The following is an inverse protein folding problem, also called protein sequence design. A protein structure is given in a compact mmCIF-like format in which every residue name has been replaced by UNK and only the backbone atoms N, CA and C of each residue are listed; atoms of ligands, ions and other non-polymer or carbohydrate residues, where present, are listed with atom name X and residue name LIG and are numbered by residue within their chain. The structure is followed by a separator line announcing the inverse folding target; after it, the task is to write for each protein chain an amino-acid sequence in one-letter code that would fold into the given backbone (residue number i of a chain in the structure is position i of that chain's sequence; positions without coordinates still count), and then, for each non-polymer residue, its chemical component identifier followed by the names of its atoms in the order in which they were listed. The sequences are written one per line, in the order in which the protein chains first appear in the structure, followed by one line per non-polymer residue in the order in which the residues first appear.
data_IF_000662548502
#
_entry.id   IF_000662548502
#
_cell.length_a   1.000
_cell.length_b   1.000
_cell.length_c   1.000
_cell.angle_alpha   90.00
_cell.angle_beta   90.00
_cell.angle_gamma   90.00
#
_symmetry.space_group_name_H-M   'P 1'
#
loop_
_entity.id
_entity.type
_entity.pdbx_description
1 polymer ?
#
# COMPACT_ATOMS: atom_id res chain seq x y z
N UNK A 1 8.30 -17.14 -4.01
CA UNK A 1 8.71 -16.23 -2.83
C UNK A 1 8.31 -16.66 -1.34
N UNK A 2 9.11 -16.72 -0.23
CA UNK A 2 8.42 -16.93 1.01
C UNK A 2 7.26 -15.60 1.33
N UNK A 3 6.45 -16.84 2.17
CA UNK A 3 5.61 -15.80 2.54
C UNK A 3 5.91 -14.50 3.75
N UNK A 4 6.92 -14.80 4.20
CA UNK A 4 7.43 -13.89 4.92
C UNK A 4 8.18 -12.59 4.01
N UNK A 5 9.23 -13.35 2.59
CA UNK A 5 9.58 -12.13 1.70
C UNK A 5 8.17 -11.06 1.43
N UNK A 6 6.89 -11.80 1.03
CA UNK A 6 5.76 -10.61 0.96
C UNK A 6 5.53 -10.35 1.76
N UNK A 7 5.23 -10.08 3.17
CA UNK A 7 4.88 -9.39 4.56
C UNK A 7 5.83 -8.74 4.49
N UNK A 8 7.01 -8.60 3.85
CA UNK A 8 7.88 -7.79 4.36
C UNK A 8 7.64 -6.50 3.05
N UNK A 9 7.34 -7.40 1.78
CA UNK A 9 6.66 -6.14 0.77
C UNK A 9 5.64 -5.30 1.30
N UNK A 10 4.89 -5.91 2.21
CA UNK A 10 3.62 -5.00 2.50
C UNK A 10 4.08 -4.19 3.68
N UNK A 11 4.55 -4.56 4.54
CA UNK A 11 5.09 -3.86 5.21
C UNK A 11 5.82 -2.27 5.02
N UNK A 12 6.64 -2.63 4.17
CA UNK A 12 7.66 -1.45 3.47
C UNK A 12 5.97 -0.93 2.35
N UNK A 13 5.23 -1.23 1.73
CA UNK A 13 4.45 -0.49 0.55
C UNK A 13 3.30 0.78 1.89
N UNK A 14 3.47 -0.86 3.16
CA UNK A 14 2.43 0.38 4.04
C UNK A 14 3.08 1.30 4.64
N UNK A 15 4.15 1.20 5.16
CA UNK A 15 5.07 2.73 5.72
C UNK A 15 5.48 3.77 4.55
N UNK A 16 5.22 3.51 3.11
CA UNK A 16 5.12 4.44 2.57
C UNK A 16 4.01 5.15 1.94
N UNK A 17 2.81 4.35 2.14
CA UNK A 17 1.73 4.67 2.12
C UNK A 17 0.93 5.86 3.03
N UNK A 18 1.28 5.42 4.48
CA UNK A 18 1.52 6.30 5.47
C UNK A 18 1.94 7.66 5.27
N UNK A 19 3.50 7.57 4.68
CA UNK A 19 4.12 8.78 4.24
C UNK A 19 3.25 9.99 3.34
N UNK A 20 3.14 9.16 2.30
CA UNK A 20 2.05 9.93 1.17
C UNK A 20 1.20 10.84 1.74
N UNK A 21 0.13 9.85 2.63
CA UNK A 21 -1.43 10.35 3.32
C UNK A 21 -0.78 11.61 4.29
N UNK A 22 0.32 11.49 5.21
CA UNK A 22 0.91 12.62 5.92
C UNK A 22 1.25 13.97 4.72
N UNK A 23 2.22 13.72 3.99
CA UNK A 23 2.25 14.46 2.88
C UNK A 23 1.38 15.18 2.18
N UNK A 24 0.36 14.64 1.67
CA UNK A 24 -1.06 15.00 1.36
C UNK A 24 -1.91 15.64 2.05
N UNK A 25 -1.92 15.50 2.98
CA UNK A 25 -2.54 16.13 4.37
C UNK A 25 -2.25 17.64 4.72
N UNK A 26 -0.80 17.23 4.52
CA UNK A 26 -0.14 18.73 4.78
C UNK A 26 -0.27 19.76 3.52
N UNK A 27 -0.23 19.35 2.59
CA UNK A 27 -0.24 20.16 1.15
C UNK A 27 -1.50 20.63 1.56
N UNK A 28 -2.56 20.15 1.97
CA UNK A 28 -3.95 20.15 2.32
C UNK A 28 -4.26 21.71 3.11
N UNK A 29 -3.00 22.15 3.54
CA UNK A 29 -3.39 23.60 3.94
C UNK A 29 -2.17 24.82 3.39
N UNK A 30 -1.91 24.13 2.71
CA UNK A 30 -0.50 25.42 1.63
C UNK A 30 -1.82 25.62 1.03
N UNK A 31 -2.69 25.96 0.04
CA UNK A 31 -3.56 26.83 -0.10
C UNK A 31 -5.05 26.62 -0.62
N UNK A 32 -6.33 27.45 -0.17
CA UNK A 32 -7.79 26.89 -0.42
C UNK A 32 -7.96 26.33 -1.59
N UNK A 33 -7.65 26.51 -2.81
CA UNK A 33 -7.23 26.41 -4.31
C UNK A 33 -7.42 24.64 -4.57
N UNK A 34 -6.44 23.95 -4.07
CA UNK A 34 -5.65 22.85 -4.45
C UNK A 34 -6.06 21.93 -2.53
N UNK A 35 -6.76 22.60 -1.80
CA UNK A 35 -7.07 21.95 -0.56
C UNK A 35 -7.75 20.66 -0.93
N UNK A 36 -8.72 20.62 -1.90
CA UNK A 36 -9.65 19.61 -1.68
C UNK A 36 -9.00 18.75 -2.44
N UNK A 37 -8.46 18.88 -3.79
CA UNK A 37 -7.37 17.56 -3.96
C UNK A 37 -6.88 16.86 -3.36
N UNK A 38 -5.64 17.73 -2.43
CA UNK A 38 -5.12 16.77 -1.49
C UNK A 38 -5.68 16.03 -0.45
N UNK A 39 -6.94 16.78 0.32
CA UNK A 39 -7.48 16.41 1.00
C UNK A 39 -8.39 14.75 0.24
N UNK A 40 -9.01 14.87 -0.69
CA UNK A 40 -9.57 13.91 -1.76
C UNK A 40 -8.20 12.80 -1.58
N UNK A 41 -6.97 12.93 -2.07
CA UNK A 41 -5.86 12.41 -2.06
C UNK A 41 -5.73 12.02 -0.93
N UNK A 42 -5.33 12.01 0.03
CA UNK A 42 -5.31 11.53 1.30
C UNK A 42 -6.21 10.89 1.66
N UNK A 43 -7.57 10.72 1.52
CA UNK A 43 -8.92 9.49 1.85
C UNK A 43 -8.34 8.82 0.53
N UNK A 44 -8.18 8.77 -0.61
CA UNK A 44 -7.86 7.30 -1.48
C UNK A 44 -7.04 6.81 -0.78
N UNK A 45 -5.98 7.28 -0.48
CA UNK A 45 -4.64 6.40 0.21
C UNK A 45 -4.86 6.04 1.52
N UNK A 46 -5.82 6.31 2.45
CA UNK A 46 -6.62 5.86 3.88
C UNK A 46 -6.80 4.58 3.14
N UNK A 47 -8.37 4.37 1.72
CA UNK A 47 -8.42 3.34 1.66
C UNK A 47 -7.75 1.59 1.61
N UNK A 48 -6.61 2.71 0.28
CA UNK A 48 -5.59 1.81 0.05
C UNK A 48 -4.91 0.85 1.28
N UNK A 49 -4.27 1.85 2.52
CA UNK A 49 -3.99 1.66 3.22
C UNK A 49 -4.45 0.41 3.89
N UNK A 50 -5.97 0.86 4.37
CA UNK A 50 -6.73 0.10 4.95
C UNK A 50 -6.94 -1.53 4.35
N UNK A 51 -7.06 -1.66 3.12
CA UNK A 51 -7.22 -2.83 2.37
C UNK A 51 -5.82 -3.69 2.83
N UNK A 52 -4.33 -2.77 2.42
CA UNK A 52 -3.20 -3.64 2.83
C UNK A 52 -3.23 -4.10 3.90
N UNK A 53 -3.72 -3.20 5.13
CA UNK A 53 -3.81 -3.37 6.76
C UNK A 53 -4.23 -4.98 6.68
N UNK A 54 -5.21 -5.29 6.09
CA UNK A 54 -6.02 -6.45 6.22
C UNK A 54 -5.40 -7.34 5.05
N UNK A 55 -4.86 -7.19 4.22
CA UNK A 55 -3.93 -8.47 3.26
C UNK A 55 -3.12 -8.75 4.67
N UNK A 56 -1.94 -7.19 4.72
CA UNK A 56 -0.97 -7.90 5.72
C UNK A 56 -1.85 -9.04 7.23
N UNK A 57 -2.77 -8.90 7.21
CA UNK A 57 -3.52 -9.51 8.69
C UNK A 57 -3.62 -10.64 7.89
N UNK A 58 -3.76 -11.06 7.16
CA UNK A 58 -4.19 -12.65 6.50
C UNK A 58 -3.36 -13.02 6.14
N UNK A 59 -2.00 -12.41 5.59
CA UNK A 59 -0.77 -13.01 5.31
C UNK A 59 -0.19 -13.57 6.64
N UNK A 60 -0.30 -12.41 7.75
CA UNK A 60 0.30 -13.21 9.33
C UNK A 60 -0.30 -14.38 9.73
N UNK A 61 -1.62 -15.14 9.31
CA UNK A 61 -1.80 -16.35 9.61
C UNK A 61 -1.22 -17.50 8.62
N UNK A 62 -0.34 -16.63 8.22
CA UNK A 62 0.31 -18.03 7.31
C UNK A 62 2.11 -18.17 7.52
N UNK A 63 2.31 -19.58 7.34
CA UNK A 63 3.68 -19.85 7.44
C UNK A 63 4.81 -18.89 6.34
N UNK A 64 5.63 -17.82 7.55
CA UNK A 64 6.10 -17.35 6.95
C UNK A 64 7.44 -18.15 6.07
N UNK A 65 7.54 -19.02 6.62
CA UNK A 65 8.75 -20.02 5.74
C UNK A 65 7.55 -20.91 4.30
N UNK A 66 6.61 -21.01 4.39
CA UNK A 66 6.06 -21.87 3.51
C UNK A 66 5.74 -20.94 2.08
N UNK A 67 5.82 -21.44 0.81
CA UNK A 67 5.98 -21.11 -0.56
C UNK A 67 5.05 -20.24 -0.61
N UNK A 68 4.31 -19.06 -1.02
CA UNK A 68 2.95 -18.05 -1.22
C UNK A 68 2.78 -19.02 -2.50
N UNK A 69 2.68 -20.07 -3.26
CA UNK A 69 2.45 -20.50 -4.44
C UNK A 69 1.66 -21.50 -3.84
N UNK A 70 1.82 -22.12 -2.48
CA UNK A 70 1.13 -22.83 -1.69
C UNK A 70 -0.31 -22.49 -1.45
N UNK A 71 -0.54 -21.19 -1.28
CA UNK A 71 -1.29 -20.46 -0.35
C UNK A 71 -2.07 -19.80 -1.58
N UNK A 72 -1.87 -19.27 -2.32
CA UNK A 72 -2.13 -18.48 -3.41
C UNK A 72 -2.22 -18.50 -4.84
N UNK A 73 -3.11 -18.50 -6.16
CA UNK A 73 -2.63 -18.60 -7.33
C UNK A 73 -1.86 -18.19 -8.21
N UNK A 74 -1.03 -18.51 -8.80
CA UNK A 74 -0.14 -17.10 -9.72
C UNK A 74 -0.19 -16.13 -10.08
N UNK A 75 -1.68 -15.91 -10.78
CA UNK A 75 -2.39 -14.47 -11.33
C UNK A 75 -2.88 -13.84 -10.25
N UNK A 76 -2.98 -14.42 -9.09
CA UNK A 76 -3.68 -13.22 -7.96
C UNK A 76 -2.26 -13.05 -7.21
N UNK A 77 -1.24 -13.53 -7.12
CA UNK A 77 -0.37 -13.08 -6.84
C UNK A 77 0.80 -12.02 -7.54
N UNK A 78 0.28 -12.41 -8.58
CA UNK A 78 1.15 -11.24 -9.97
C UNK A 78 0.10 -9.99 -9.76
N UNK A 79 -0.91 -9.97 -9.78
CA UNK A 79 -1.74 -8.84 -9.60
C UNK A 79 -1.42 -7.97 -8.56
N UNK A 80 -1.31 -8.53 -7.32
CA UNK A 80 -1.35 -8.62 -5.91
C UNK A 80 0.44 -7.67 -5.63
N UNK A 81 1.62 -8.28 -6.65
CA UNK A 81 2.29 -7.80 -6.55
C UNK A 81 2.21 -6.18 -7.46
N UNK A 82 1.80 -6.66 -8.62
CA UNK A 82 1.79 -5.13 -9.54
C UNK A 82 0.74 -4.47 -8.67
N UNK A 83 0.07 -4.18 -7.89
CA UNK A 83 -0.70 -3.56 -6.90
C UNK A 83 0.31 -2.41 -5.67
N UNK A 84 0.85 -3.67 -5.14
CA UNK A 84 2.19 -2.73 -4.24
C UNK A 84 3.39 -2.40 -5.02
N UNK A 85 3.65 -3.09 -6.23
CA UNK A 85 4.52 -1.74 -6.93
C UNK A 85 3.99 -0.12 -7.47
N UNK A 86 2.75 0.07 -8.00
CA UNK A 86 1.60 0.89 -8.25
C UNK A 86 1.67 1.74 -6.71
N UNK A 87 1.41 0.68 -5.66
CA UNK A 87 1.16 2.04 -4.15
C UNK A 87 2.80 2.29 -3.95
N UNK A 88 4.12 1.67 -4.10
CA UNK A 88 5.26 1.94 -3.71
C UNK A 88 5.27 3.18 -4.69
N UNK A 89 5.22 3.40 -6.09
CA UNK A 89 5.55 4.53 -6.98
C UNK A 89 4.13 5.48 -6.59
N UNK A 90 3.25 5.36 -5.57
CA UNK A 90 2.99 6.34 -5.76
C UNK A 90 3.01 8.00 -5.09
N UNK A 91 3.64 7.55 -4.11
CA UNK A 91 4.87 8.56 -3.68
C UNK A 91 6.37 8.95 -4.49
N UNK A 92 5.83 9.72 -5.64
CA UNK A 92 6.69 11.13 -5.68
C UNK A 92 7.24 11.69 -6.55
N UNK A 93 6.24 13.02 -6.36
CA UNK A 93 5.90 13.87 -7.67
C UNK A 93 4.61 13.62 -8.50
N UNK A 94 3.66 13.18 -8.65
CA UNK A 94 2.26 13.78 -9.21
C UNK A 94 1.65 14.97 -8.80
N UNK A 95 2.45 15.78 -9.40
CA UNK A 95 1.67 17.33 -9.32
C UNK A 95 1.77 18.47 -8.33
#
# INVERSE_FOLDING_TARGET
MKVGELIELVDETIANLKIAIIANQNRAFESPHTSYEFTQRALELQEDLDDLMKAREMLAKLDPESEVEEHFSGEELEEFLRLLELLRNADAHAY
#
